data_IF_044629265943
#
_entry.id   IF_044629265943
#
_cell.length_a   1.000
_cell.length_b   1.000
_cell.length_c   1.000
_cell.angle_alpha   90.00
_cell.angle_beta   90.00
_cell.angle_gamma   90.00
#
_symmetry.space_group_name_H-M   'P 1'
#
loop_
_entity.id
_entity.type
_entity.pdbx_description
1 polymer ?
#
# COMPACT_ATOMS: atom_id res chain seq x y z
N UNK A 1 -28.42 -27.45 14.42
CA UNK A 1 -27.48 -26.35 14.44
C UNK A 1 -26.20 -26.64 13.37
N UNK A 2 -27.09 -26.67 12.34
CA UNK A 2 -25.65 -26.75 11.09
C UNK A 2 -25.66 -25.84 10.05
N UNK A 3 -27.00 -25.20 9.88
CA UNK A 3 -27.16 -24.70 8.20
C UNK A 3 -26.74 -23.08 8.08
N UNK A 4 -25.89 -22.63 9.88
CA UNK A 4 -25.11 -21.22 9.47
C UNK A 4 -23.81 -21.29 9.09
N UNK A 5 -23.39 -22.45 9.12
CA UNK A 5 -22.16 -22.82 8.73
C UNK A 5 -22.25 -23.11 7.46
N UNK A 6 -22.78 -23.56 6.59
CA UNK A 6 -22.71 -23.42 4.72
C UNK A 6 -23.00 -22.43 4.25
N UNK A 7 -24.11 -21.47 5.21
CA UNK A 7 -24.31 -20.16 4.79
C UNK A 7 -23.17 -19.31 4.46
N UNK A 8 -22.32 -18.79 5.35
CA UNK A 8 -20.85 -18.19 5.58
C UNK A 8 -19.44 -18.83 4.31
N UNK A 9 -19.69 -20.15 4.66
CA UNK A 9 -18.42 -20.61 3.69
C UNK A 9 -19.15 -20.26 1.62
N UNK A 10 -20.32 -20.13 1.56
CA UNK A 10 -21.20 -19.81 0.35
C UNK A 10 -21.19 -18.14 0.20
N UNK A 11 -21.07 -17.61 1.51
CA UNK A 11 -20.68 -16.02 1.11
C UNK A 11 -19.11 -15.95 0.80
N UNK A 12 -18.33 -16.90 1.62
CA UNK A 12 -16.70 -16.61 0.96
C UNK A 12 -16.22 -16.77 -0.54
N UNK A 13 -17.24 -17.37 -0.87
CA UNK A 13 -16.94 -18.41 -2.57
C UNK A 13 -17.42 -17.30 -3.22
N UNK A 14 -18.07 -16.52 -2.94
CA UNK A 14 -18.97 -15.34 -3.51
C UNK A 14 -18.09 -14.30 -3.49
N UNK A 15 -17.10 -13.78 -2.96
CA UNK A 15 -16.33 -12.24 -2.57
C UNK A 15 -15.85 -12.14 -3.93
N UNK A 16 -16.16 -10.77 -4.65
CA UNK A 16 -15.55 -10.53 -6.10
C UNK A 16 -13.90 -10.46 -6.05
N UNK A 17 -13.55 -11.65 -7.02
CA UNK A 17 -11.99 -11.05 -7.05
C UNK A 17 -11.52 -9.53 -7.56
N UNK A 18 -10.63 -8.65 -6.72
CA UNK A 18 -10.09 -7.57 -6.89
C UNK A 18 -9.49 -7.57 -8.55
N UNK A 19 -8.75 -8.57 -9.13
CA UNK A 19 -8.13 -8.99 -9.95
C UNK A 19 -9.11 -8.30 -11.40
N UNK A 20 -10.98 -8.69 -11.34
CA UNK A 20 -11.25 -8.32 -12.34
C UNK A 20 -11.79 -6.45 -12.68
N UNK A 21 -11.20 -5.93 -11.82
CA UNK A 21 -11.40 -4.18 -12.13
C UNK A 21 -10.46 -3.68 -12.91
N UNK A 22 -11.16 -3.69 -14.40
CA UNK A 22 -9.77 -3.23 -15.21
C UNK A 22 -8.98 -1.95 -15.41
N UNK A 23 -9.30 -1.30 -14.15
CA UNK A 23 -8.64 0.41 -13.83
C UNK A 23 -7.55 0.18 -13.24
N UNK A 24 -7.14 -1.10 -12.27
CA UNK A 24 -5.41 -1.41 -11.93
C UNK A 24 -5.28 -2.66 -12.65
N UNK A 25 -4.55 -1.57 -13.51
CA UNK A 25 -3.01 -1.85 -14.67
C UNK A 25 -2.03 -1.51 -13.51
N UNK A 26 -1.43 -2.42 -12.79
CA UNK A 26 -0.03 -3.04 -12.15
C UNK A 26 1.07 -2.43 -13.43
N UNK A 27 1.27 -1.33 -13.71
CA UNK A 27 2.51 -1.40 -14.81
C UNK A 27 3.50 -2.40 -14.38
N UNK A 28 3.67 -3.19 -14.77
CA UNK A 28 5.22 -3.98 -14.51
C UNK A 28 6.04 -3.17 -15.85
N UNK A 29 6.94 -2.89 -15.02
CA UNK A 29 7.89 -1.92 -16.06
C UNK A 29 9.39 -2.84 -16.09
N UNK A 30 8.83 -3.45 -17.73
CA UNK A 30 9.67 -4.17 -18.26
C UNK A 30 9.71 -3.83 -19.91
N UNK A 31 10.37 -3.58 -20.26
CA UNK A 31 10.55 -3.06 -21.86
C UNK A 31 9.74 -3.42 -22.59
N UNK A 32 9.02 -2.60 -23.44
CA UNK A 32 9.27 -2.17 -24.83
C UNK A 32 8.25 -1.48 -25.55
N UNK A 33 8.95 -0.52 -26.62
CA UNK A 33 8.33 0.26 -27.50
C UNK A 33 7.25 0.03 -28.13
N UNK A 34 6.09 1.13 -28.07
CA UNK A 34 5.43 1.04 -29.55
C UNK A 34 4.66 2.63 -29.12
N UNK A 35 4.44 3.11 -30.09
CA UNK A 35 4.43 4.96 -30.17
C UNK A 35 2.52 4.59 -30.09
N UNK A 36 2.03 5.42 -29.59
CA UNK A 36 0.80 6.29 -29.23
C UNK A 36 0.51 7.84 -29.29
N UNK A 37 0.57 8.57 -30.35
CA UNK A 37 0.54 10.31 -29.84
C UNK A 37 -1.21 10.71 -28.61
N UNK A 38 -0.65 11.30 -27.65
CA UNK A 38 -1.11 11.05 -26.42
C UNK A 38 -0.89 12.79 -25.83
N UNK A 39 -1.21 14.28 -26.65
CA UNK A 39 -0.73 15.33 -26.06
C UNK A 39 -0.73 15.33 -24.46
N UNK A 40 0.47 15.27 -24.01
CA UNK A 40 0.26 15.93 -22.39
C UNK A 40 1.05 17.41 -22.67
N UNK A 41 0.05 18.53 -21.98
CA UNK A 41 0.43 19.79 -22.38
C UNK A 41 1.74 19.77 -21.18
N UNK A 42 2.96 19.94 -21.97
CA UNK A 42 3.77 20.89 -21.29
C UNK A 42 3.96 22.46 -20.90
N UNK A 43 2.83 22.34 -19.69
CA UNK A 43 3.08 23.85 -19.16
C UNK A 43 4.30 24.19 -18.52
N UNK A 44 4.92 24.64 -19.22
CA UNK A 44 6.61 25.59 -18.80
C UNK A 44 6.26 26.16 -17.77
N UNK A 45 7.30 26.01 -16.63
CA UNK A 45 8.00 26.36 -15.27
C UNK A 45 8.58 27.09 -16.04
N UNK A 46 7.80 28.22 -16.50
CA UNK A 46 8.92 29.71 -16.99
C UNK A 46 8.57 30.65 -15.52
N UNK A 47 9.50 31.06 -14.62
CA UNK A 47 9.97 31.99 -13.50
C UNK A 47 8.46 32.84 -12.95
N UNK A 48 9.10 32.08 -11.67
CA UNK A 48 8.27 33.08 -10.29
C UNK A 48 8.97 34.72 -10.75
N UNK A 49 8.20 35.73 -10.96
CA UNK A 49 9.17 36.93 -10.90
C UNK A 49 10.09 37.29 -9.41
N UNK A 50 10.83 37.71 -9.06
CA UNK A 50 11.41 38.22 -7.77
C UNK A 50 11.27 39.90 -8.31
N UNK A 51 10.15 39.95 -6.99
CA UNK A 51 9.23 41.50 -6.62
C UNK A 51 10.43 41.92 -5.43
N UNK A 52 11.71 41.80 -5.18
CA UNK A 52 12.43 42.73 -4.73
C UNK A 52 12.34 43.89 -5.48
N UNK A 53 11.75 45.07 -5.14
CA UNK A 53 11.88 46.44 -4.54
C UNK A 53 10.53 46.98 -4.24
N UNK A 54 10.97 48.40 -3.10
CA UNK A 54 10.23 49.17 -2.41
C UNK A 54 9.72 48.78 -1.43
N UNK A 55 9.77 48.68 -0.19
CA UNK A 55 10.10 49.54 0.45
C UNK A 55 9.20 50.98 0.35
N UNK A 56 7.70 50.92 0.84
CA UNK A 56 7.17 52.21 1.19
C UNK A 56 6.08 51.99 1.75
N UNK A 57 5.90 52.48 3.20
CA UNK A 57 5.03 52.56 4.17
C UNK A 57 3.90 51.49 4.38
N UNK A 58 3.77 50.92 5.53
CA UNK A 58 2.89 51.22 6.85
C UNK A 58 3.60 50.02 7.74
N UNK A 59 3.71 50.10 8.82
CA UNK A 59 4.42 49.81 10.13
C UNK A 59 2.84 49.12 10.83
N UNK A 60 2.30 48.51 10.32
CA UNK A 60 1.13 47.88 11.13
C UNK A 60 0.69 46.24 11.14
N UNK A 61 1.36 45.45 11.05
CA UNK A 61 0.77 44.27 10.79
C UNK A 61 1.51 43.40 12.65
N UNK A 62 1.33 44.28 13.75
CA UNK A 62 1.21 43.61 14.37
C UNK A 62 -0.01 43.17 14.50
N UNK A 63 -0.43 41.08 13.90
CA UNK A 63 -1.55 40.58 14.25
C UNK A 63 -0.92 40.39 15.46
N UNK A 64 -2.13 40.46 16.29
CA UNK A 64 -2.04 40.64 17.91
C UNK A 64 -2.10 39.43 18.56
N UNK A 65 -0.49 39.14 18.80
CA UNK A 65 -0.18 37.93 19.65
C UNK A 65 -1.02 38.32 21.14
N UNK A 66 -2.12 38.81 21.22
CA UNK A 66 -2.50 39.73 22.38
C UNK A 66 -3.89 39.51 22.81
N UNK A 67 -4.08 37.87 22.31
CA UNK A 67 -6.01 37.76 22.66
C UNK A 67 -5.84 35.99 22.89
N UNK A 68 -4.95 35.60 22.72
CA UNK A 68 -4.84 34.44 23.09
C UNK A 68 -4.59 34.01 24.99
N UNK A 69 -5.80 33.74 25.41
CA UNK A 69 -5.66 33.06 26.81
C UNK A 69 -4.80 32.39 27.14
N UNK A 70 -3.68 32.25 28.37
CA UNK A 70 -3.25 31.24 28.79
C UNK A 70 -3.38 30.20 29.01
N UNK A 71 -4.58 30.03 29.04
CA UNK A 71 -5.58 28.68 28.87
C UNK A 71 -5.58 28.12 27.59
N UNK A 72 -5.45 28.90 26.80
CA UNK A 72 -6.00 28.45 25.41
C UNK A 72 -3.93 27.92 24.87
N UNK A 73 -3.40 28.63 25.39
CA UNK A 73 -1.89 28.39 25.37
C UNK A 73 -2.22 26.66 25.75
N UNK A 74 -2.39 26.61 27.24
CA UNK A 74 -2.40 25.36 27.48
C UNK A 74 -2.57 24.42 27.39
N UNK A 75 -3.70 24.28 26.06
CA UNK A 75 -4.66 23.67 25.71
C UNK A 75 -4.21 23.25 24.30
N UNK A 76 -3.24 24.23 23.94
CA UNK A 76 -2.88 24.04 22.84
C UNK A 76 -1.85 23.31 23.06
N UNK A 77 -0.65 23.57 23.85
CA UNK A 77 0.53 22.79 24.47
C UNK A 77 -0.67 21.38 25.03
N UNK A 78 -1.18 20.65 25.18
CA UNK A 78 -1.52 19.91 26.23
C UNK A 78 -1.85 18.81 24.54
N UNK A 79 -2.96 19.07 23.78
CA UNK A 79 -3.25 18.67 21.94
C UNK A 79 -1.64 18.47 21.44
N UNK A 80 -1.07 19.49 21.22
CA UNK A 80 0.50 19.31 20.76
C UNK A 80 1.00 17.97 21.11
N UNK A 81 0.99 17.94 22.68
CA UNK A 81 1.52 16.31 23.35
C UNK A 81 0.88 15.29 22.36
N UNK A 82 -0.40 15.55 22.81
CA UNK A 82 -0.85 14.11 22.38
C UNK A 82 -0.79 13.87 20.79
N UNK A 83 -1.00 14.86 20.11
CA UNK A 83 -0.26 14.47 18.32
C UNK A 83 0.70 13.87 18.55
N UNK A 84 2.04 14.51 19.00
CA UNK A 84 2.77 13.84 19.08
C UNK A 84 2.88 12.39 19.53
N UNK A 85 2.33 11.97 20.69
CA UNK A 85 2.21 10.82 21.23
C UNK A 85 1.65 9.53 20.29
N UNK A 86 0.81 10.13 19.71
CA UNK A 86 -0.22 9.60 18.50
C UNK A 86 0.67 9.40 17.36
N UNK A 87 1.29 10.37 16.69
CA UNK A 87 2.46 10.24 15.96
C UNK A 87 3.59 8.95 15.88
N UNK A 88 4.32 9.33 17.26
CA UNK A 88 5.52 7.61 17.89
C UNK A 88 4.89 6.77 17.49
N UNK A 89 3.39 6.36 17.97
CA UNK A 89 3.07 5.13 18.24
C UNK A 89 2.22 4.75 16.91
N UNK A 90 2.22 5.70 15.98
CA UNK A 90 2.06 5.81 14.61
C UNK A 90 2.82 5.09 13.47
N UNK A 91 4.10 5.61 14.07
CA UNK A 91 5.23 5.38 13.33
C UNK A 91 5.66 3.87 13.40
N UNK A 92 5.60 3.93 15.50
CA UNK A 92 6.36 2.42 15.81
C UNK A 92 5.52 1.75 15.02
N UNK A 93 3.99 2.25 14.67
CA UNK A 93 3.04 0.30 14.34
C UNK A 93 3.65 0.88 12.94
N UNK A 94 3.74 1.44 12.10
CA UNK A 94 4.19 1.29 10.57
C UNK A 94 4.92 0.94 10.60
N UNK A 95 6.32 0.91 11.51
CA UNK A 95 7.83 0.31 10.97
C UNK A 95 7.51 -1.49 11.34
N UNK A 96 6.83 -1.51 12.28
CA UNK A 96 6.08 -3.18 12.69
C UNK A 96 5.40 -3.32 11.75
N UNK A 97 4.72 -2.97 10.77
CA UNK A 97 4.16 -3.82 9.66
C UNK A 97 4.76 -4.01 8.68
N UNK A 98 5.77 -2.78 8.32
CA UNK A 98 7.05 -3.34 7.13
C UNK A 98 7.78 -4.08 7.36
N UNK A 99 8.53 -4.52 8.57
CA UNK A 99 8.77 -5.52 9.03
C UNK A 99 8.33 -7.03 8.98
N UNK A 100 6.58 -7.11 9.39
CA UNK A 100 6.55 -8.17 9.49
C UNK A 100 5.76 -8.85 7.78
N UNK A 101 6.21 -7.48 6.69
CA UNK A 101 5.67 -7.87 5.51
C UNK A 101 6.90 -8.25 4.68
N UNK A 102 8.06 -7.52 5.25
CA UNK A 102 9.50 -8.30 4.84
C UNK A 102 9.86 -9.29 4.97
N UNK A 103 9.61 -9.92 6.51
CA UNK A 103 9.33 -11.27 7.23
C UNK A 103 8.48 -12.07 5.86
N UNK A 104 7.42 -11.88 5.66
CA UNK A 104 6.55 -12.51 5.02
C UNK A 104 6.85 -13.09 3.89
N UNK A 105 7.64 -12.07 3.11
CA UNK A 105 8.22 -12.08 2.10
C UNK A 105 9.25 -12.71 1.32
N UNK A 106 9.84 -12.93 2.44
CA UNK A 106 11.01 -13.58 2.54
C UNK A 106 10.43 -15.29 3.00
N UNK A 107 9.80 -14.99 3.45
CA UNK A 107 9.36 -16.93 3.93
C UNK A 107 8.17 -17.46 2.62
N UNK A 108 7.05 -16.06 2.31
CA UNK A 108 6.89 -16.74 0.67
C UNK A 108 7.89 -17.42 -0.39
N UNK A 109 9.05 -16.74 -0.75
CA UNK A 109 10.32 -17.17 -1.54
C UNK A 109 10.82 -18.09 -1.36
N UNK A 110 11.22 -17.94 0.43
CA UNK A 110 11.93 -19.43 1.10
C UNK A 110 11.01 -20.62 0.17
N UNK A 111 9.27 -20.57 0.31
CA UNK A 111 8.28 -21.65 0.88
C UNK A 111 8.49 -22.01 -0.44
N UNK A 112 8.10 -20.87 -1.80
CA UNK A 112 8.20 -21.14 -2.74
C UNK A 112 9.55 -22.08 -4.01
N UNK A 113 10.44 -22.06 -3.10
CA UNK A 113 11.64 -22.63 -3.50
C UNK A 113 12.09 -24.24 -3.04
N UNK A 114 11.43 -24.47 -2.16
CA UNK A 114 11.19 -25.88 -1.04
C UNK A 114 10.19 -26.35 -2.03
N UNK A 115 9.04 -25.57 -2.67
CA UNK A 115 7.44 -25.95 -2.84
C UNK A 115 8.03 -26.91 -4.39
N UNK A 116 8.77 -26.32 -5.42
CA UNK A 116 9.38 -26.68 -6.47
C UNK A 116 10.55 -27.70 -6.71
N UNK A 117 11.11 -27.81 -5.06
CA UNK A 117 11.97 -29.27 -5.01
C UNK A 117 11.19 -30.21 -4.34
N UNK A 118 10.07 -30.20 -3.41
CA UNK A 118 9.07 -30.93 -3.16
C UNK A 118 8.44 -31.75 -4.63
N UNK A 119 8.29 -30.64 -5.38
CA UNK A 119 7.24 -31.43 -6.50
C UNK A 119 8.37 -32.04 -7.57
N UNK A 120 9.41 -31.61 -7.57
CA UNK A 120 10.44 -32.30 -8.64
C UNK A 120 11.03 -33.56 -7.93
N UNK A 121 11.29 -33.50 -6.55
CA UNK A 121 11.59 -34.78 -6.06
C UNK A 121 10.00 -35.64 -6.30
N UNK A 122 8.82 -35.45 -6.02
CA UNK A 122 7.58 -36.55 -6.21
C UNK A 122 7.08 -36.48 -7.74
N UNK A 123 7.75 -36.24 -8.25
CA UNK A 123 7.88 -35.75 -10.09
C UNK A 123 8.99 -36.71 -10.63
N UNK A 124 10.09 -36.54 -10.27
CA UNK A 124 11.01 -37.77 -10.30
C UNK A 124 10.91 -38.79 -10.02
N UNK A 125 10.57 -39.08 -8.88
CA UNK A 125 10.30 -40.33 -8.37
C UNK A 125 9.15 -41.47 -8.65
N UNK A 126 9.49 -42.46 -8.86
CA UNK A 126 8.72 -43.16 -9.69
C UNK A 126 7.31 -44.34 -8.59
N UNK A 127 7.90 -44.06 -7.59
CA UNK A 127 7.09 -44.40 -6.53
C UNK A 127 5.66 -43.36 -6.34
N UNK A 128 5.68 -42.25 -6.43
CA UNK A 128 4.30 -41.54 -6.29
C UNK A 128 3.70 -41.45 -7.85
N UNK A 129 4.03 -42.16 -8.98
CA UNK A 129 3.40 -42.11 -10.42
C UNK A 129 2.12 -43.10 -10.47
N UNK A 130 2.09 -44.27 -9.68
CA UNK A 130 2.02 -45.18 -9.57
C UNK A 130 -0.20 -45.66 -9.35
N UNK A 131 -0.41 -44.50 -8.45
CA UNK A 131 -2.02 -44.72 -7.63
C UNK A 131 -2.72 -44.40 -8.36
N UNK A 132 -3.12 -43.35 -9.90
CA UNK A 132 -4.51 -43.27 -10.68
C UNK A 132 -4.34 -44.51 -11.62
N UNK A 133 -5.83 -44.69 -11.07
CA UNK A 133 -6.57 -45.71 -11.93
C UNK A 133 -6.55 -45.66 -13.23
N UNK A 134 -5.99 -46.20 -14.53
CA UNK A 134 -6.61 -45.91 -15.62
C UNK A 134 -7.98 -46.31 -15.96
N UNK A 135 -8.78 -45.27 -15.96
CA UNK A 135 -10.22 -45.80 -16.16
C UNK A 135 -10.27 -46.13 -17.56
N UNK A 136 -9.99 -46.83 -18.33
CA UNK A 136 -9.93 -47.27 -19.22
C UNK A 136 -11.76 -47.62 -19.76
N UNK A 137 -12.18 -46.13 -20.58
CA UNK A 137 -13.51 -46.18 -21.02
C UNK A 137 -13.35 -47.21 -21.89
N UNK A 138 -14.31 -47.92 -22.21
CA UNK A 138 -14.35 -49.27 -23.68
C UNK A 138 -15.49 -48.78 -23.64
#
# INVERSE_FOLDING_TARGET
MDSSKSKIQDEINNIPLVDDDPQLVVHDDNESSAELDGSHSNNSVDSIPSMFTNDSGSPSHNHSNSDISPDELEEKARLITQVLELQNTLDDLSHRVESVKDETMKLRSENQVLGQYIENLMSASSVFQSTSPKQKKK
#
